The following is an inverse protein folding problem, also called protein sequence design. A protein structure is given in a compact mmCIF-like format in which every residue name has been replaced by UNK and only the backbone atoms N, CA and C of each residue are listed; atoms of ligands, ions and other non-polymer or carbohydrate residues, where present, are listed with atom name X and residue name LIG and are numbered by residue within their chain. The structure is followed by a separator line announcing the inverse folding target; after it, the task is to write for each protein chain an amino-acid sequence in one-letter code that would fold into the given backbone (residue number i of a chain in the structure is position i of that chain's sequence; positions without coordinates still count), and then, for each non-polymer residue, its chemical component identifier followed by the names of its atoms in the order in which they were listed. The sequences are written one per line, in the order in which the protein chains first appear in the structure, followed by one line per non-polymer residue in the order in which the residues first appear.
data_IF_466321138973
#
_entry.id   IF_466321138973
#
_cell.length_a   1.000
_cell.length_b   1.000
_cell.length_c   1.000
_cell.angle_alpha   90.00
_cell.angle_beta   90.00
_cell.angle_gamma   90.00
#
_symmetry.space_group_name_H-M   'P 1'
#
loop_
_entity.id
_entity.type
_entity.pdbx_description
1 polymer ?
#
# COMPACT_ATOMS: atom_id res chain seq x y z
N UNK A 1 -11.32 5.63 -13.03
CA UNK A 1 -11.33 5.91 -11.52
C UNK A 1 -10.61 4.33 -10.72
N UNK A 2 -9.09 4.35 -11.09
CA UNK A 2 -7.98 3.64 -10.39
C UNK A 2 -8.41 3.28 -8.87
N UNK A 3 -8.92 1.96 -8.76
CA UNK A 3 -9.73 1.44 -7.51
C UNK A 3 -8.48 1.07 -6.65
N UNK A 4 -8.27 2.22 -5.45
CA UNK A 4 -6.77 1.79 -4.69
C UNK A 4 -7.74 1.98 -2.82
N UNK A 5 -7.50 1.02 -2.13
CA UNK A 5 -7.55 0.90 -0.68
C UNK A 5 -6.74 1.61 0.31
N UNK A 6 -7.33 2.40 0.87
CA UNK A 6 -6.49 2.83 2.31
C UNK A 6 -6.41 2.15 3.06
N UNK A 7 -5.38 1.43 4.02
CA UNK A 7 -4.90 0.57 4.93
C UNK A 7 -4.18 1.42 5.82
N UNK A 8 -4.42 1.37 7.64
CA UNK A 8 -4.05 1.52 8.58
C UNK A 8 -2.96 0.79 9.33
N UNK A 9 -3.09 -0.40 8.42
CA UNK A 9 -2.36 -1.82 9.32
C UNK A 9 -2.30 -3.11 8.38
N UNK A 10 -1.96 -3.78 8.86
CA UNK A 10 -1.56 -4.90 8.23
C UNK A 10 -3.04 -5.69 8.01
N UNK A 11 -4.19 -5.83 8.81
CA UNK A 11 -5.30 -6.28 8.01
C UNK A 11 -5.66 -5.68 6.87
N UNK A 12 -5.74 -4.52 7.48
CA UNK A 12 -6.30 -3.37 5.81
C UNK A 12 -5.76 -4.14 4.61
N UNK A 13 -4.02 -4.21 4.37
CA UNK A 13 -3.39 -4.27 3.28
C UNK A 13 -3.97 -6.16 3.63
N UNK A 14 -4.07 -7.20 4.13
CA UNK A 14 -4.57 -8.50 4.28
C UNK A 14 -6.20 -8.51 3.04
N UNK A 15 -6.74 -7.37 3.62
CA UNK A 15 -8.03 -7.44 3.11
C UNK A 15 -8.40 -6.63 1.44
N UNK A 16 -7.11 -5.56 1.48
CA UNK A 16 -7.05 -5.17 0.06
C UNK A 16 -6.50 -6.12 -0.82
N UNK A 17 -5.22 -6.91 -0.59
CA UNK A 17 -5.04 -8.26 -1.31
C UNK A 17 -5.84 -8.96 -1.80
N UNK A 18 -6.59 -9.59 -0.61
CA UNK A 18 -7.52 -10.58 -1.27
C UNK A 18 -8.93 -10.23 -2.35
N UNK A 19 -9.09 -8.46 -2.39
CA UNK A 19 -9.54 -7.97 -3.71
C UNK A 19 -8.60 -7.92 -4.97
N UNK A 20 -7.61 -6.96 -4.83
CA UNK A 20 -6.86 -6.64 -6.12
C UNK A 20 -5.71 -8.06 -6.48
N UNK A 21 -5.06 -9.12 -5.48
CA UNK A 21 -4.11 -9.63 -5.93
C UNK A 21 -2.45 -8.83 -6.49
N UNK A 22 -1.73 -9.86 -6.82
CA UNK A 22 -0.60 -9.26 -7.40
C UNK A 22 -0.11 -9.03 -8.94
N UNK A 23 0.43 -8.33 -9.49
CA UNK A 23 1.21 -7.24 -8.70
C UNK A 23 0.31 -6.14 -8.38
N UNK A 24 0.33 -5.08 -7.06
CA UNK A 24 0.20 -3.84 -6.71
C UNK A 24 1.15 -2.47 -6.32
N UNK A 25 0.87 -2.09 -6.40
CA UNK A 25 1.32 -0.41 -5.86
C UNK A 25 1.40 -0.24 -4.50
N UNK A 26 2.20 0.17 -3.56
CA UNK A 26 2.01 0.65 -2.30
C UNK A 26 2.65 1.77 -2.11
N UNK A 27 1.86 3.09 -1.28
CA UNK A 27 1.74 4.41 -1.30
C UNK A 27 2.05 5.12 -0.06
N UNK A 28 3.05 5.52 0.36
CA UNK A 28 2.62 6.01 1.81
C UNK A 28 1.72 7.75 1.71
N UNK A 29 1.17 7.55 2.62
CA UNK A 29 -0.10 8.56 2.54
C UNK A 29 0.47 10.04 2.95
N UNK A 30 0.53 11.00 2.82
CA UNK A 30 1.13 12.56 3.65
C UNK A 30 -0.19 13.30 3.74
N UNK A 31 -0.01 14.36 4.68
CA UNK A 31 -0.76 14.95 4.64
C UNK A 31 -1.42 16.13 3.29
N UNK A 32 -0.55 16.05 2.66
CA UNK A 32 -0.50 16.66 1.24
C UNK A 32 -0.54 15.67 0.00
N UNK A 33 -0.90 14.88 -0.08
CA UNK A 33 -0.88 13.45 -0.99
C UNK A 33 -0.37 12.47 -0.45
N UNK A 34 0.43 11.94 -1.72
CA UNK A 34 1.06 10.38 -2.10
C UNK A 34 2.35 10.52 -2.18
N UNK A 35 3.17 9.67 -1.45
CA UNK A 35 4.79 9.26 -1.74
C UNK A 35 4.73 8.90 -2.83
N UNK A 36 5.97 8.29 -2.76
CA UNK A 36 6.69 7.38 -4.03
C UNK A 36 6.04 6.09 -3.43
N UNK A 37 5.51 5.44 -5.01
CA UNK A 37 4.68 4.21 -5.03
C UNK A 37 6.06 3.40 -5.38
N UNK A 38 6.27 2.15 -4.65
CA UNK A 38 6.42 1.18 -4.33
C UNK A 38 5.97 -0.39 -4.97
N UNK A 39 6.43 -0.84 -6.23
CA UNK A 39 5.53 -2.36 -6.62
C UNK A 39 5.82 -3.62 -5.70
N UNK A 40 5.01 -4.03 -5.39
CA UNK A 40 4.84 -5.67 -4.87
C UNK A 40 4.84 -6.41 -5.31
N UNK A 41 5.71 -7.60 -6.02
CA UNK A 41 4.95 -8.56 -6.80
C UNK A 41 4.60 -9.99 -5.86
N UNK A 42 5.38 -9.94 -4.87
CA UNK A 42 5.15 -11.20 -4.29
C UNK A 42 4.51 -10.68 -2.36
N UNK A 43 4.40 -11.28 -1.51
CA UNK A 43 3.82 -11.63 -0.14
C UNK A 43 5.07 -11.20 0.24
N UNK A 44 6.57 -11.66 0.06
CA UNK A 44 7.82 -11.13 0.91
C UNK A 44 7.84 -9.67 0.63
N UNK A 45 7.81 -9.49 -0.56
CA UNK A 45 7.77 -7.80 -0.60
C UNK A 45 7.13 -7.10 -0.39
N UNK A 46 5.89 -7.09 -0.54
CA UNK A 46 4.80 -6.79 0.17
C UNK A 46 4.84 -5.96 1.74
N UNK A 47 4.96 -7.11 2.54
CA UNK A 47 5.51 -6.83 3.89
C UNK A 47 6.98 -6.22 3.98
N UNK A 48 7.87 -6.25 3.63
CA UNK A 48 8.41 -5.36 3.74
C UNK A 48 8.36 -3.68 3.20
N UNK A 49 7.57 -3.85 2.10
CA UNK A 49 7.83 -1.93 1.58
C UNK A 49 6.69 -1.76 2.19
N UNK A 50 4.86 -2.66 2.86
CA UNK A 50 4.41 -1.91 3.68
C UNK A 50 5.18 -1.67 5.47
N UNK A 51 5.96 -2.27 5.70
CA UNK A 51 6.68 -1.89 6.95
C UNK A 51 7.41 -0.01 6.92
N UNK A 52 7.92 -0.07 5.63
CA UNK A 52 8.78 0.78 5.26
C UNK A 52 7.76 1.79 4.99
N UNK A 53 6.42 2.18 3.79
CA UNK A 53 5.70 3.02 4.11
C UNK A 53 5.19 3.40 4.82
N UNK A 54 4.88 2.51 5.82
CA UNK A 54 4.15 3.31 7.56
C UNK A 54 5.34 3.81 8.41
N UNK A 55 5.75 3.44 8.23
CA UNK A 55 7.62 4.02 8.65
C UNK A 55 7.71 5.22 8.38
N UNK A 56 7.71 5.52 7.10
CA UNK A 56 7.59 6.58 6.10
C UNK A 56 6.40 7.90 6.56
N UNK A 57 5.58 7.49 6.42
CA UNK A 57 3.66 8.26 6.42
C UNK A 57 3.66 8.52 8.11
N UNK A 58 3.89 10.02 8.34
CA UNK A 58 4.01 11.08 9.25
C UNK A 58 2.37 10.65 9.95
N UNK A 59 1.18 10.26 9.18
CA UNK A 59 0.09 9.65 9.32
C UNK A 59 -0.70 8.32 9.70
N UNK A 60 0.52 7.61 9.37
CA UNK A 60 0.69 6.04 9.74
C UNK A 60 -0.22 5.58 8.93
N UNK A 61 -0.65 5.46 7.73
CA UNK A 61 -1.01 5.35 6.50
C UNK A 61 -0.77 5.35 5.28
N UNK A 62 -1.07 3.80 4.58
CA UNK A 62 -0.69 3.62 3.16
C UNK A 62 -1.93 3.46 1.94
N UNK A 63 -1.19 3.58 0.32
CA UNK A 63 -2.87 3.46 -0.17
C UNK A 63 -2.06 2.23 -0.99
N UNK A 64 -2.67 1.38 -1.55
CA UNK A 64 -2.37 0.44 -2.26
C UNK A 64 -3.44 0.48 -3.21
N UNK A 65 -2.79 0.16 -4.14
CA UNK A 65 -3.44 0.57 -6.27
C UNK A 65 -3.14 -1.45 -6.46
N UNK A 66 -4.23 -1.39 -7.80
CA UNK A 66 -3.76 -2.34 -8.55
C UNK A 66 -2.89 -1.81 -10.09
N UNK A 67 -1.60 -2.38 -10.42
CA UNK A 67 -1.27 -2.33 -11.81
C UNK A 67 -2.73 -2.49 -12.84
N UNK A 68 -2.96 -1.28 -13.16
CA UNK A 68 -3.92 -1.17 -14.83
C UNK A 68 -2.58 -1.19 -15.67
#
# INVERSE_FOLDING_TARGET
MTAGFECCDEVDVSLAMKEIGYPVKVIPSFSLGYGEAEVANSPAELASITTKAFQQSPLHRIRIETME
#
